data_IF_835563921483
#
_entry.id   IF_835563921483
#
_cell.length_a   1.000
_cell.length_b   1.000
_cell.length_c   1.000
_cell.angle_alpha   90.00
_cell.angle_beta   90.00
_cell.angle_gamma   90.00
#
_symmetry.space_group_name_H-M   'P 1'
#
loop_
_entity.id
_entity.type
_entity.pdbx_description
1 polymer ?
#
# COMPACT_ATOMS: atom_id res chain seq x y z
N UNK A 1 -34.65 -12.44 23.46
CA UNK A 1 -34.27 -11.09 22.59
C UNK A 1 -32.25 -11.28 22.68
N UNK A 2 -31.99 -11.60 20.99
CA UNK A 2 -30.41 -12.06 21.06
C UNK A 2 -29.74 -10.75 21.07
N UNK A 3 -28.04 -11.53 21.92
CA UNK A 3 -28.25 -10.38 23.08
C UNK A 3 -26.82 -9.15 21.74
N UNK A 4 -26.59 -7.87 22.18
CA UNK A 4 -26.14 -7.42 21.22
C UNK A 4 -24.46 -7.73 20.71
N UNK A 5 -24.10 -8.29 21.62
CA UNK A 5 -22.77 -9.62 20.95
C UNK A 5 -22.71 -10.53 19.86
N UNK A 6 -23.83 -10.53 19.49
CA UNK A 6 -24.50 -11.60 18.49
C UNK A 6 -24.84 -11.20 17.20
N UNK A 7 -24.46 -9.89 17.02
CA UNK A 7 -24.49 -8.65 15.98
C UNK A 7 -23.09 -8.79 15.49
N UNK A 8 -22.24 -8.41 15.98
CA UNK A 8 -20.66 -7.87 15.95
C UNK A 8 -20.34 -8.93 14.47
N UNK A 9 -19.68 -10.09 14.58
CA UNK A 9 -19.74 -10.82 13.83
C UNK A 9 -19.66 -10.68 12.03
N UNK A 10 -21.45 -10.47 12.55
CA UNK A 10 -21.79 -10.62 10.95
C UNK A 10 -21.36 -8.56 10.30
N UNK A 11 -21.34 -7.68 11.16
CA UNK A 11 -21.04 -6.49 10.64
C UNK A 11 -19.71 -6.50 10.13
N UNK A 12 -18.45 -7.15 11.25
CA UNK A 12 -17.03 -7.36 10.60
C UNK A 12 -16.88 -8.09 8.75
N UNK A 13 -17.47 -8.92 9.04
CA UNK A 13 -17.92 -9.62 7.36
C UNK A 13 -18.31 -8.29 6.58
N UNK A 14 -18.64 -7.78 6.93
CA UNK A 14 -19.37 -6.93 5.86
C UNK A 14 -18.49 -6.10 5.42
N UNK A 15 -18.07 -4.61 6.90
CA UNK A 15 -16.75 -4.51 6.79
C UNK A 15 -15.83 -4.84 6.24
N UNK A 16 -15.19 -5.80 6.14
CA UNK A 16 -14.23 -6.79 5.70
C UNK A 16 -13.95 -6.78 4.08
N UNK A 17 -15.36 -6.60 3.20
CA UNK A 17 -15.60 -6.88 1.88
C UNK A 17 -15.13 -5.28 0.86
N UNK A 18 -15.09 -4.26 1.93
CA UNK A 18 -14.89 -3.25 1.16
C UNK A 18 -13.38 -2.31 1.81
N UNK A 19 -12.33 -2.80 0.93
CA UNK A 19 -10.77 -2.03 0.99
C UNK A 19 -10.98 0.21 1.98
N UNK A 20 -11.62 0.67 1.73
CA UNK A 20 -11.93 2.04 2.36
C UNK A 20 -12.43 1.62 3.29
N UNK A 21 -13.88 1.23 3.42
CA UNK A 21 -14.66 0.46 4.62
C UNK A 21 -13.49 0.49 5.93
N UNK A 22 -12.87 -0.91 5.46
CA UNK A 22 -11.70 -1.63 6.33
C UNK A 22 -10.73 -0.84 6.63
N UNK A 23 -10.42 -0.12 6.28
CA UNK A 23 -9.23 1.18 6.28
C UNK A 23 -9.87 2.03 7.36
N UNK A 24 -10.81 2.58 6.97
CA UNK A 24 -11.67 3.85 7.93
C UNK A 24 -12.05 3.49 9.25
N UNK A 25 -12.80 1.59 9.39
CA UNK A 25 -12.82 0.71 10.18
C UNK A 25 -11.73 0.93 11.53
N UNK A 26 -10.65 0.33 10.74
CA UNK A 26 -8.96 -0.02 10.97
C UNK A 26 -8.67 1.00 11.83
N UNK A 27 -8.69 2.47 11.22
CA UNK A 27 -8.38 3.82 11.42
C UNK A 27 -8.99 4.18 12.71
N UNK A 28 -10.39 4.20 12.53
CA UNK A 28 -11.21 5.43 13.25
C UNK A 28 -11.70 4.32 14.37
N UNK A 29 -12.41 3.20 14.62
CA UNK A 29 -12.62 2.53 15.21
C UNK A 29 -11.60 1.86 16.34
N UNK A 30 -10.87 0.66 15.43
CA UNK A 30 -10.07 -0.21 15.84
C UNK A 30 -8.71 0.37 16.41
N UNK A 31 -8.60 1.56 15.96
CA UNK A 31 -7.56 2.47 16.18
C UNK A 31 -6.03 1.14 16.05
N UNK A 32 -6.19 0.38 15.38
CA UNK A 32 -5.22 -1.05 15.19
C UNK A 32 -5.37 -1.64 13.98
N UNK A 33 -4.98 -2.83 13.69
CA UNK A 33 -4.93 -3.63 12.16
C UNK A 33 -6.59 -4.20 12.82
N UNK A 34 -7.00 -4.76 11.35
CA UNK A 34 -8.20 -5.49 10.87
C UNK A 34 -7.92 -6.40 10.18
N UNK A 35 -7.54 -7.68 10.58
CA UNK A 35 -7.09 -8.59 9.87
C UNK A 35 -7.83 -9.16 8.78
N UNK A 36 -9.06 -9.35 9.26
CA UNK A 36 -10.47 -9.55 8.50
C UNK A 36 -10.48 -8.90 6.79
N UNK A 37 -10.35 -7.47 7.24
CA UNK A 37 -10.38 -6.81 6.10
C UNK A 37 -9.13 -6.64 5.22
N UNK A 38 -7.94 -6.95 5.82
CA UNK A 38 -6.41 -6.76 4.87
C UNK A 38 -6.67 -7.17 3.60
N UNK A 39 -7.17 -8.27 3.10
CA UNK A 39 -7.18 -9.17 1.67
C UNK A 39 -8.12 -7.95 1.24
N UNK A 40 -9.58 -7.34 1.22
CA UNK A 40 -10.23 -6.22 0.94
C UNK A 40 -9.36 -4.81 0.28
N UNK A 41 -8.17 -4.51 1.91
CA UNK A 41 -7.48 -3.63 1.83
C UNK A 41 -6.25 -3.87 0.64
N UNK A 42 -5.89 -4.51 0.59
CA UNK A 42 -4.52 -5.45 -0.40
C UNK A 42 -4.80 -5.18 -2.06
N UNK A 43 -5.84 -5.24 -2.30
CA UNK A 43 -6.60 -5.43 -3.61
C UNK A 43 -6.68 -3.77 -4.05
N UNK A 44 -6.70 -2.83 -3.27
CA UNK A 44 -6.43 -1.20 -3.74
C UNK A 44 -5.07 -0.88 -3.24
N UNK A 45 -4.16 -0.02 -3.95
CA UNK A 45 -3.16 0.12 -3.90
C UNK A 45 -2.94 1.29 -2.83
N UNK A 46 -4.12 2.39 -3.26
CA UNK A 46 -3.99 3.28 -2.29
C UNK A 46 -4.24 3.19 -0.79
N UNK A 47 -5.42 2.32 -0.51
CA UNK A 47 -5.59 1.97 0.87
C UNK A 47 -4.75 1.19 1.25
N UNK A 48 -4.03 -0.08 0.63
CA UNK A 48 -2.79 -0.73 0.90
C UNK A 48 -1.68 0.28 1.61
N UNK A 49 -1.39 1.42 0.64
CA UNK A 49 -0.19 2.25 1.31
C UNK A 49 -0.73 3.05 2.51
N UNK A 50 -1.52 3.79 2.49
CA UNK A 50 -2.10 4.29 3.92
C UNK A 50 -2.49 3.34 5.14
N UNK A 51 -3.01 2.09 4.86
CA UNK A 51 -3.05 1.10 6.08
C UNK A 51 -1.73 0.96 6.27
N UNK A 52 -0.42 0.33 5.58
CA UNK A 52 0.65 -0.09 5.96
C UNK A 52 1.81 1.21 6.43
N UNK A 53 1.00 2.80 5.67
CA UNK A 53 1.58 3.98 6.36
C UNK A 53 1.35 4.12 7.92
N UNK A 54 -0.06 4.05 8.06
CA UNK A 54 -0.43 5.05 9.33
C UNK A 54 -0.94 3.54 10.28
N UNK A 55 -1.26 2.22 10.04
CA UNK A 55 -2.13 1.60 10.76
C UNK A 55 -0.51 0.42 11.00
N UNK A 56 -0.11 -0.49 9.90
CA UNK A 56 0.47 -1.23 10.18
C UNK A 56 2.15 -0.49 10.73
N UNK A 57 2.22 0.40 10.11
CA UNK A 57 3.93 1.16 10.12
C UNK A 57 5.22 0.24 9.85
N UNK A 58 4.67 -0.38 9.10
CA UNK A 58 5.71 -1.60 8.45
C UNK A 58 5.13 -2.34 7.22
N UNK A 59 5.92 -2.57 6.54
CA UNK A 59 5.40 -3.56 5.08
C UNK A 59 4.07 -3.90 5.08
N UNK A 60 3.51 -4.50 4.40
CA UNK A 60 2.44 -5.09 3.91
C UNK A 60 2.46 -5.42 3.13
N UNK A 61 3.55 -7.10 3.53
CA UNK A 61 3.52 -7.84 1.91
C UNK A 61 2.35 -8.23 0.84
N UNK A 62 1.09 -8.62 1.60
CA UNK A 62 -0.48 -8.97 0.85
C UNK A 62 -0.07 -7.87 -0.49
N UNK A 63 -0.32 -6.30 -0.35
CA UNK A 63 -0.46 -5.64 -0.69
C UNK A 63 0.59 -5.27 -2.07
N UNK A 64 1.92 -5.64 -1.57
CA UNK A 64 2.98 -5.54 -2.16
C UNK A 64 2.84 -5.46 -4.11
N UNK A 65 2.35 -6.76 -4.31
CA UNK A 65 2.41 -7.15 -5.91
C UNK A 65 1.20 -6.32 -6.64
N UNK A 66 0.07 -5.88 -5.70
CA UNK A 66 -0.98 -5.03 -6.56
C UNK A 66 -0.28 -3.22 -6.76
N UNK A 67 0.19 -2.97 -5.50
CA UNK A 67 0.96 -1.42 -5.04
C UNK A 67 2.43 -1.64 -6.13
N UNK A 68 3.03 -2.78 -6.63
CA UNK A 68 4.22 -2.31 -7.85
C UNK A 68 3.71 -2.37 -9.31
N UNK A 69 2.14 -2.53 -9.67
CA UNK A 69 1.65 -2.14 -10.85
C UNK A 69 1.53 -0.71 -10.72
N UNK A 70 1.68 -0.10 -9.84
CA UNK A 70 0.68 1.47 -10.13
C UNK A 70 2.23 2.13 -9.97
N UNK A 71 2.85 3.06 -10.32
CA UNK A 71 4.47 3.44 -10.45
C UNK A 71 3.85 4.86 -8.75
N UNK A 72 2.76 5.62 -8.80
CA UNK A 72 2.05 6.10 -8.01
C UNK A 72 2.71 5.50 -6.21
N UNK A 73 1.75 4.87 -6.26
CA UNK A 73 1.77 4.24 -5.12
C UNK A 73 2.70 3.54 -4.51
N UNK A 74 3.63 2.40 -5.59
CA UNK A 74 4.74 2.33 -5.51
C UNK A 74 6.09 3.27 -4.59
N UNK A 75 6.39 4.52 -5.46
CA UNK A 75 7.03 5.74 -5.16
C UNK A 75 6.51 5.79 -3.51
N UNK A 76 5.21 5.86 -3.43
CA UNK A 76 4.62 6.48 -1.93
C UNK A 76 4.87 5.34 -0.91
N UNK A 77 4.91 4.29 -1.44
CA UNK A 77 5.21 3.31 -0.36
C UNK A 77 6.91 3.10 -0.08
N UNK A 78 7.59 3.30 -1.52
CA UNK A 78 9.18 3.43 -0.98
C UNK A 78 9.39 4.56 -0.14
N UNK A 79 8.72 5.71 -0.40
CA UNK A 79 9.24 6.72 0.38
C UNK A 79 8.41 6.59 1.83
N UNK A 80 7.62 6.05 2.20
CA UNK A 80 6.60 6.12 3.46
C UNK A 80 6.50 5.27 4.24
N UNK A 81 6.17 4.02 3.88
CA UNK A 81 6.60 2.68 4.37
C UNK A 81 8.07 2.12 4.44
N UNK A 82 8.63 1.90 3.13
CA UNK A 82 9.96 1.12 3.26
C UNK A 82 11.18 2.09 3.60
N UNK A 83 11.06 3.06 3.41
CA UNK A 83 12.18 3.98 3.76
C UNK A 83 13.69 3.95 3.38
N UNK A 84 13.90 2.32 2.99
CA UNK A 84 14.99 1.98 2.46
C UNK A 84 14.60 1.36 0.98
N UNK A 85 15.88 0.50 0.25
CA UNK A 85 15.54 -0.15 -0.89
C UNK A 85 14.18 -0.96 -0.85
N UNK A 86 13.63 -1.21 -1.92
CA UNK A 86 12.52 -1.57 -2.18
C UNK A 86 12.64 -3.08 -2.19
N UNK A 87 11.42 -4.36 -2.05
CA UNK A 87 11.53 -5.49 -2.60
C UNK A 87 11.73 -5.39 -4.06
N UNK A 88 12.98 -6.80 -3.52
CA UNK A 88 13.73 -6.91 -4.82
C UNK A 88 12.05 -6.87 -6.15
N UNK A 89 11.29 -7.79 -6.11
CA UNK A 89 10.10 -7.28 -6.68
C UNK A 89 9.48 -6.61 -7.61
N UNK A 90 9.71 -5.83 -6.44
CA UNK A 90 9.09 -4.20 -6.57
C UNK A 90 10.00 -3.24 -7.18
N UNK A 91 10.98 -3.18 -6.82
CA UNK A 91 12.23 -2.55 -7.32
C UNK A 91 12.48 -2.81 -8.92
N UNK A 92 12.39 -4.28 -9.52
CA UNK A 92 12.66 -4.92 -10.49
C UNK A 92 11.36 -4.23 -10.98
N UNK A 93 10.07 -4.77 -11.12
CA UNK A 93 9.21 -3.45 -11.84
C UNK A 93 9.19 -2.07 -12.35
N UNK A 94 9.61 -1.24 -11.10
CA UNK A 94 10.20 0.05 -11.26
C UNK A 94 10.89 0.22 -12.56
N UNK A 95 12.17 -0.78 -12.44
CA UNK A 95 13.15 -0.88 -13.28
C UNK A 95 12.50 -1.18 -14.81
N UNK A 96 11.74 -1.83 -14.63
CA UNK A 96 10.94 -2.37 -16.15
C UNK A 96 10.27 -1.38 -16.77
N UNK A 97 9.47 -0.11 -15.76
CA UNK A 97 8.93 0.37 -15.77
C UNK A 97 9.27 1.52 -16.49
N UNK A 98 10.58 2.28 -15.91
CA UNK A 98 11.93 3.28 -16.26
C UNK A 98 12.18 2.66 -17.50
N UNK A 99 12.73 1.67 -18.32
CA UNK A 99 12.81 0.92 -19.89
C UNK A 99 11.67 1.36 -20.33
N UNK A 100 10.56 1.10 -20.39
CA UNK A 100 9.07 1.23 -21.29
C UNK A 100 8.93 2.41 -21.17
N UNK A 101 8.64 3.55 -20.26
CA UNK A 101 7.97 5.02 -19.90
C UNK A 101 8.88 5.83 -19.05
N UNK A 102 10.39 6.10 -19.94
CA UNK A 102 11.23 7.31 -19.35
C UNK A 102 10.46 8.26 -18.71
N UNK A 103 9.25 8.32 -19.18
CA UNK A 103 8.69 10.45 -18.49
C UNK A 103 8.03 9.36 -17.38
N UNK A 104 7.86 8.31 -16.84
CA UNK A 104 6.77 8.53 -16.11
C UNK A 104 7.31 8.83 -14.47
N UNK A 105 6.88 10.32 -14.15
CA UNK A 105 7.24 10.87 -13.21
C UNK A 105 7.34 10.11 -11.77
N UNK A 106 6.81 9.17 -11.28
CA UNK A 106 7.09 8.33 -10.22
C UNK A 106 8.23 7.56 -10.51
N UNK A 107 8.10 7.21 -11.83
CA UNK A 107 9.64 5.74 -12.09
C UNK A 107 10.79 7.10 -11.95
N UNK A 108 10.74 7.83 -12.58
CA UNK A 108 12.21 9.08 -12.73
C UNK A 108 12.52 9.07 -11.05
N UNK A 109 11.37 9.75 -10.16
CA UNK A 109 11.75 10.45 -9.19
C UNK A 109 12.37 9.23 -8.01
N UNK A 110 11.73 7.78 -8.57
CA UNK A 110 12.14 6.25 -7.63
C UNK A 110 14.05 6.35 -8.02
N UNK A 111 14.12 6.47 -9.62
CA UNK A 111 15.42 5.85 -9.76
C UNK A 111 16.39 6.79 -9.56
N UNK A 112 16.28 8.58 -10.00
CA UNK A 112 17.10 9.23 -9.40
C UNK A 112 16.95 9.35 -7.78
N UNK A 113 15.86 8.81 -6.91
CA UNK A 113 16.61 8.47 -5.35
C UNK A 113 17.19 8.01 -5.26
N UNK A 114 17.42 6.56 -5.80
CA UNK A 114 18.23 5.51 -5.81
C UNK A 114 19.69 5.47 -6.50
N UNK A 115 19.64 6.37 -7.01
CA UNK A 115 20.99 6.86 -8.46
C UNK A 115 20.97 6.44 -9.23
N UNK A 116 20.29 5.73 -9.88
CA UNK A 116 20.34 4.81 -10.89
C UNK A 116 20.10 6.00 -12.29
N UNK A 117 19.19 7.02 -12.75
CA UNK A 117 19.29 7.95 -13.10
C UNK A 117 19.96 9.07 -12.33
N UNK A 118 21.11 10.10 -13.14
CA UNK A 118 21.49 11.12 -12.83
C UNK A 118 20.60 11.97 -12.65
N UNK A 119 21.17 12.95 -11.39
CA UNK A 119 20.62 14.18 -10.49
C UNK A 119 21.10 14.85 -12.00
N UNK A 120 20.30 15.33 -13.35
CA UNK A 120 20.35 16.37 -13.93
C UNK A 120 21.46 17.19 -13.53
N UNK A 121 22.32 17.55 -13.81
CA UNK A 121 23.50 18.79 -12.81
C UNK A 121 23.10 19.86 -13.68
N UNK A 122 23.48 21.20 -12.68
CA UNK A 122 23.56 22.35 -12.74
C UNK A 122 21.80 23.07 -13.22
#
# INVERSE_FOLDING_TARGET
>A
ARDKNDIVPDLEGLISNNGEVSYLYALRILRGRFELGEEAISRSPEWAVRYARFIIKKRFPRAERRISRHPEFCYLYYKHVVKKRLPKKMHNAMLKMGFRNPHNYFVAKYLKEIGILERNGS
#
